data_IF_811099296091
#
_entry.id   IF_811099296091
#
_cell.length_a   1.000
_cell.length_b   1.000
_cell.length_c   1.000
_cell.angle_alpha   90.00
_cell.angle_beta   90.00
_cell.angle_gamma   90.00
#
_symmetry.space_group_name_H-M   'P 1'
#
loop_
_entity.id
_entity.type
_entity.pdbx_description
1 polymer ?
#
# COMPACT_ATOMS: atom_id res chain seq x y z
N UNK A 1 -14.15 -6.54 -27.43
CA UNK A 1 -12.29 -6.99 -26.86
C UNK A 1 -12.36 -6.61 -25.43
N UNK A 2 -11.34 -7.79 -24.72
CA UNK A 2 -10.97 -8.11 -23.03
C UNK A 2 -10.57 -6.98 -22.67
N UNK A 3 -10.36 -6.31 -21.73
CA UNK A 3 -9.42 -5.21 -21.37
C UNK A 3 -8.33 -6.14 -20.99
N UNK A 4 -7.26 -6.08 -21.00
CA UNK A 4 -5.78 -6.77 -20.26
C UNK A 4 -6.24 -6.18 -19.10
N UNK A 5 -5.88 -6.47 -18.08
CA UNK A 5 -6.01 -6.14 -16.49
C UNK A 5 -4.41 -6.55 -16.42
N UNK A 6 -3.66 -5.22 -16.64
CA UNK A 6 -1.94 -4.90 -15.89
C UNK A 6 -1.84 -4.92 -14.76
N UNK A 7 -0.62 -5.54 -13.93
CA UNK A 7 -0.81 -5.25 -12.76
C UNK A 7 0.56 -4.06 -12.12
N UNK A 8 0.78 -3.34 -11.81
CA UNK A 8 1.86 -1.95 -11.81
C UNK A 8 1.94 -2.35 -10.29
N UNK A 9 3.43 -2.21 -10.00
CA UNK A 9 4.01 -2.13 -8.58
C UNK A 9 5.31 -0.59 -8.65
N UNK A 10 5.29 0.23 -7.63
CA UNK A 10 5.86 1.16 -7.60
C UNK A 10 6.69 0.66 -6.17
N UNK A 11 7.67 1.20 -6.28
CA UNK A 11 9.10 1.19 -4.60
C UNK A 11 9.27 2.34 -4.64
N UNK A 12 9.00 3.00 -3.31
CA UNK A 12 10.00 4.39 -2.98
C UNK A 12 11.19 3.43 -1.97
N UNK A 13 12.39 3.74 -2.38
CA UNK A 13 12.84 3.08 -1.63
C UNK A 13 14.24 4.49 -1.29
N UNK A 14 15.13 4.67 -0.65
CA UNK A 14 16.23 5.08 0.17
C UNK A 14 16.23 6.58 -1.07
N UNK A 15 16.67 6.41 -1.96
CA UNK A 15 17.04 7.48 -2.94
C UNK A 15 16.48 7.12 -4.32
N UNK A 16 15.59 6.11 -4.78
CA UNK A 16 15.38 5.76 -6.21
C UNK A 16 13.57 5.35 -5.80
N UNK A 17 12.97 5.54 -7.46
CA UNK A 17 11.60 5.40 -7.50
C UNK A 17 12.10 4.72 -8.52
N UNK A 18 11.30 3.16 -8.40
CA UNK A 18 11.68 2.21 -9.30
C UNK A 18 9.67 1.30 -9.68
N UNK A 19 9.65 1.25 -10.99
CA UNK A 19 8.60 0.61 -11.00
C UNK A 19 8.20 -0.47 -11.85
N UNK A 20 7.43 -1.83 -11.94
CA UNK A 20 7.59 -2.56 -13.47
C UNK A 20 5.88 -3.06 -13.14
N UNK A 21 5.28 -3.11 -14.21
CA UNK A 21 4.62 -3.44 -14.74
C UNK A 21 4.26 -4.93 -15.57
N UNK A 22 3.56 -5.67 -15.77
CA UNK A 22 3.33 -6.89 -16.25
C UNK A 22 1.22 -7.80 -16.27
N UNK A 23 1.68 -8.88 -16.18
CA UNK A 23 -0.07 -9.65 -16.33
C UNK A 23 0.26 -10.81 -15.35
N UNK A 24 -0.50 -10.88 -14.93
CA UNK A 24 -0.97 -12.29 -14.37
C UNK A 24 -1.05 -13.75 -15.03
N UNK A 25 -0.48 -14.20 -15.21
CA UNK A 25 -0.96 -16.11 -16.09
C UNK A 25 -1.61 -16.87 -15.19
N UNK A 26 -2.59 -17.58 -16.08
CA UNK A 26 -3.23 -18.17 -15.22
C UNK A 26 -3.03 -19.25 -14.78
N UNK A 27 -1.40 -19.40 -14.67
CA UNK A 27 -0.73 -20.35 -13.41
C UNK A 27 -0.87 -19.55 -12.37
N UNK A 28 -1.25 -18.62 -11.92
CA UNK A 28 -0.72 -17.42 -11.04
C UNK A 28 0.76 -16.94 -10.81
N UNK A 29 1.75 -17.62 -12.00
CA UNK A 29 3.01 -16.34 -12.48
C UNK A 29 2.47 -14.86 -12.72
N UNK A 30 3.15 -13.90 -12.44
CA UNK A 30 3.33 -12.77 -13.01
C UNK A 30 4.58 -12.33 -14.15
N UNK A 31 4.46 -11.68 -15.33
CA UNK A 31 5.09 -11.93 -16.74
C UNK A 31 5.34 -10.28 -16.34
N UNK A 32 6.32 -10.38 -16.18
CA UNK A 32 7.41 -8.84 -16.35
C UNK A 32 7.06 -7.99 -17.52
N UNK A 33 6.58 -6.96 -18.24
CA UNK A 33 6.52 -6.44 -19.63
C UNK A 33 7.21 -5.40 -19.58
N UNK A 34 7.01 -4.80 -18.18
CA UNK A 34 7.76 -3.16 -18.51
C UNK A 34 8.50 -2.76 -17.19
N UNK A 35 9.49 -1.89 -17.24
CA UNK A 35 10.19 -1.67 -15.70
C UNK A 35 10.98 -0.38 -16.33
N UNK A 36 10.70 0.66 -15.19
CA UNK A 36 10.99 2.06 -15.13
C UNK A 36 11.63 2.33 -14.08
N UNK A 37 12.76 3.37 -14.14
CA UNK A 37 13.16 3.75 -12.54
C UNK A 37 13.80 5.03 -12.52
N UNK A 38 13.50 5.87 -11.99
CA UNK A 38 14.20 7.26 -11.54
C UNK A 38 14.94 7.47 -10.23
N UNK A 39 15.90 8.35 -10.12
CA UNK A 39 16.83 8.73 -9.20
C UNK A 39 15.39 9.35 -8.36
N UNK A 40 15.35 9.88 -7.39
CA UNK A 40 14.92 10.70 -6.24
C UNK A 40 15.71 11.34 -4.89
N UNK A 41 16.75 10.79 -5.00
CA UNK A 41 18.22 11.39 -4.13
C UNK A 41 18.23 12.80 -3.64
N UNK A 42 17.33 14.04 -4.51
CA UNK A 42 16.92 15.42 -4.25
C UNK A 42 16.12 15.46 -3.35
N UNK A 43 14.75 14.46 -3.77
CA UNK A 43 13.82 15.08 -2.66
C UNK A 43 12.98 13.53 -1.78
N UNK A 44 13.72 12.44 -1.94
CA UNK A 44 13.85 11.37 -1.07
C UNK A 44 15.16 10.89 0.01
N UNK A 45 15.19 10.89 1.28
CA UNK A 45 16.45 10.90 1.84
C UNK A 45 15.61 9.31 3.08
N UNK A 46 16.56 8.64 2.93
CA UNK A 46 16.45 7.62 3.86
C UNK A 46 14.52 6.92 3.86
N UNK A 47 13.96 6.91 2.75
CA UNK A 47 12.93 7.15 2.51
C UNK A 47 11.20 7.59 3.04
N UNK A 48 11.94 9.11 2.81
CA UNK A 48 11.09 10.24 3.55
C UNK A 48 11.27 11.13 2.62
N UNK A 49 10.11 11.18 2.33
CA UNK A 49 9.74 12.30 0.93
C UNK A 49 9.68 14.13 1.51
N UNK A 50 10.79 14.34 1.11
CA UNK A 50 11.24 16.37 1.39
C UNK A 50 10.63 17.16 0.58
N UNK A 51 10.01 16.29 -0.55
CA UNK A 51 9.41 17.53 -1.77
C UNK A 51 8.78 16.46 -2.54
N UNK A 52 7.02 17.28 -1.55
CA UNK A 52 5.98 15.96 -2.68
C UNK A 52 5.85 16.74 -4.28
N UNK A 53 5.98 17.72 -4.52
CA UNK A 53 5.92 18.20 -5.63
C UNK A 53 6.97 17.05 -7.22
N UNK A 54 7.92 17.16 -6.21
CA UNK A 54 9.12 16.61 -7.30
C UNK A 54 8.92 15.21 -7.21
N UNK A 55 7.94 14.87 -6.06
CA UNK A 55 8.14 12.99 -6.08
C UNK A 55 6.92 12.63 -6.95
N UNK A 56 5.56 13.64 -6.92
CA UNK A 56 4.79 13.33 -7.72
C UNK A 56 4.65 13.39 -9.24
N UNK A 57 5.94 14.13 -9.65
CA UNK A 57 6.51 14.32 -11.24
C UNK A 57 7.15 12.97 -11.44
N UNK A 58 8.45 12.33 -10.26
CA UNK A 58 9.20 11.46 -10.45
C UNK A 58 8.15 10.31 -10.91
N UNK A 59 7.19 10.12 -9.83
CA UNK A 59 6.00 8.91 -10.05
C UNK A 59 5.41 9.11 -10.93
N UNK A 60 4.76 10.48 -11.82
CA UNK A 60 3.63 10.36 -13.36
C UNK A 60 5.05 9.75 -14.43
N UNK A 61 6.32 10.54 -14.06
CA UNK A 61 7.39 10.03 -15.05
C UNK A 61 7.20 8.33 -15.25
N UNK A 62 7.60 7.59 -14.05
CA UNK A 62 7.52 6.70 -13.72
C UNK A 62 6.05 5.76 -14.79
N UNK A 63 5.02 6.03 -14.15
CA UNK A 63 4.05 5.74 -15.00
C UNK A 63 4.09 5.67 -16.59
N UNK A 64 3.98 6.45 -16.95
CA UNK A 64 4.43 7.35 -18.11
C UNK A 64 5.18 6.31 -19.33
N UNK A 65 6.15 6.32 -18.93
CA UNK A 65 7.22 4.65 -18.64
C UNK A 65 6.79 4.02 -18.76
N UNK A 66 6.01 3.54 -18.02
CA UNK A 66 5.35 1.55 -18.00
C UNK A 66 4.22 1.68 -19.13
N UNK A 67 3.65 2.87 -19.63
CA UNK A 67 2.42 2.39 -19.89
C UNK A 67 2.76 2.96 -21.47
N UNK A 68 3.76 3.54 -21.44
CA UNK A 68 4.86 3.48 -23.08
C UNK A 68 5.32 2.48 -23.62
N UNK A 69 5.51 2.02 -22.61
CA UNK A 69 6.20 0.39 -22.79
C UNK A 69 5.09 -0.93 -23.11
N UNK A 70 4.03 -0.67 -22.39
CA UNK A 70 3.03 -1.46 -22.99
C UNK A 70 1.94 -0.97 -23.75
N UNK A 71 1.84 0.42 -24.00
CA UNK A 71 1.07 0.86 -24.98
C UNK A 71 -0.25 0.37 -24.43
N UNK A 72 -0.27 0.75 -23.55
CA UNK A 72 -1.71 0.45 -22.34
C UNK A 72 -1.92 1.34 -21.45
N UNK A 73 -2.78 1.53 -20.83
CA UNK A 73 -3.14 2.66 -19.67
C UNK A 73 -3.20 1.72 -18.28
N UNK A 74 -2.17 1.82 -17.19
CA UNK A 74 -2.39 1.36 -16.10
C UNK A 74 -3.34 2.06 -14.93
N UNK A 75 -4.45 1.33 -14.85
CA UNK A 75 -5.62 1.61 -13.82
C UNK A 75 -5.25 1.66 -12.21
N UNK A 76 -4.37 0.86 -11.83
CA UNK A 76 -4.46 0.12 -10.42
C UNK A 76 -2.63 0.10 -9.97
N UNK A 77 -2.24 0.36 -9.23
CA UNK A 77 -0.59 0.46 -9.19
C UNK A 77 -0.96 -0.23 -7.37
N UNK A 78 0.04 -1.05 -6.95
CA UNK A 78 0.57 -1.40 -5.98
C UNK A 78 1.47 -0.55 -5.14
N UNK A 79 2.26 -0.03 -4.22
CA UNK A 79 2.85 1.15 -3.66
C UNK A 79 3.79 0.27 -2.37
N UNK A 80 5.15 0.37 -2.86
CA UNK A 80 5.68 -0.34 -1.59
C UNK A 80 6.45 0.77 -1.42
N UNK A 81 5.94 0.80 0.27
CA UNK A 81 6.73 2.08 0.96
C UNK A 81 7.51 1.94 2.03
N UNK A 82 8.60 2.49 2.12
CA UNK A 82 9.75 1.83 3.56
C UNK A 82 10.21 3.33 4.14
N UNK A 83 10.98 3.31 4.87
CA UNK A 83 11.55 4.27 5.68
C UNK A 83 11.69 4.24 7.20
N UNK A 84 12.71 4.69 7.77
CA UNK A 84 13.19 4.37 9.26
C UNK A 84 11.54 5.26 10.61
N UNK A 85 11.20 6.01 10.31
CA UNK A 85 9.78 6.23 11.02
C UNK A 85 8.66 5.57 10.81
N UNK A 86 9.11 4.43 9.73
CA UNK A 86 8.05 3.62 9.52
C UNK A 86 7.67 2.58 10.66
N UNK A 87 6.38 2.34 11.47
CA UNK A 87 6.44 1.18 12.48
C UNK A 87 5.05 0.81 12.81
N UNK A 88 5.06 -0.64 12.98
CA UNK A 88 4.38 -1.63 13.36
C UNK A 88 4.04 -1.17 14.94
N UNK A 89 3.04 -0.85 15.29
CA UNK A 89 2.24 -0.24 16.63
C UNK A 89 1.52 -1.10 17.13
N UNK A 90 1.66 -2.61 18.05
CA UNK A 90 0.40 -3.34 18.25
C UNK A 90 -0.50 -2.62 19.30
N UNK A 91 -1.68 -2.49 19.34
CA UNK A 91 -2.34 -2.30 20.24
C UNK A 91 -3.83 -3.37 20.33
N UNK A 92 -4.74 -3.67 21.38
CA UNK A 92 -5.88 -4.70 21.44
C UNK A 92 -7.25 -3.63 21.96
N UNK A 93 -8.10 -3.72 21.00
CA UNK A 93 -9.45 -3.69 21.49
C UNK A 93 -10.05 -5.04 22.05
N UNK A 94 -10.92 -4.60 22.81
CA UNK A 94 -11.98 -6.23 23.18
C UNK A 94 -13.24 -5.50 23.06
N UNK A 95 -14.66 -6.20 22.38
CA UNK A 95 -15.81 -5.96 22.90
C UNK A 95 -16.36 -6.84 23.50
N UNK A 96 -17.41 -7.01 24.70
CA UNK A 96 -18.05 -8.06 25.40
C UNK A 96 -19.53 -7.81 24.91
N UNK A 97 -19.97 -8.83 24.39
CA UNK A 97 -21.59 -8.81 23.96
C UNK A 97 -22.14 -9.35 24.70
N UNK A 98 -23.15 -9.26 24.82
CA UNK A 98 -24.17 -9.01 26.36
C UNK A 98 -24.82 -10.38 26.01
N UNK A 99 -25.40 -10.66 24.60
CA UNK A 99 -25.88 -11.94 23.93
C UNK A 99 -25.17 -12.61 22.95
N UNK A 100 -25.26 -14.18 22.78
CA UNK A 100 -24.27 -15.22 21.95
C UNK A 100 -25.06 -14.10 20.38
N UNK A 101 -24.01 -13.80 19.85
CA UNK A 101 -24.36 -13.18 18.74
C UNK A 101 -23.25 -13.46 17.17
N UNK A 102 -23.56 -13.30 15.81
CA UNK A 102 -22.77 -13.89 15.06
C UNK A 102 -22.11 -12.27 14.90
N UNK A 103 -20.83 -12.74 14.94
CA UNK A 103 -19.63 -11.65 14.39
C UNK A 103 -19.70 -11.08 12.50
N UNK A 104 -20.19 -9.81 13.10
CA UNK A 104 -20.82 -9.21 11.70
C UNK A 104 -19.12 -8.32 11.27
N UNK A 105 -19.26 -8.12 9.73
CA UNK A 105 -18.31 -7.31 9.25
C UNK A 105 -18.70 -5.71 9.99
N UNK A 106 -19.40 -5.21 10.15
CA UNK A 106 -19.88 -4.20 11.14
C UNK A 106 -19.25 -4.10 12.18
N UNK A 107 -19.48 -4.87 13.21
CA UNK A 107 -18.90 -5.00 14.20
C UNK A 107 -17.23 -5.32 14.38
N UNK A 108 -16.32 -5.85 13.34
CA UNK A 108 -15.33 -5.95 12.81
C UNK A 108 -14.51 -4.48 12.55
N UNK A 109 -15.54 -3.71 11.74
CA UNK A 109 -15.06 -2.13 11.62
C UNK A 109 -15.03 -1.17 12.20
N UNK A 110 -16.05 -1.66 13.16
CA UNK A 110 -15.74 -0.84 14.39
C UNK A 110 -14.81 -0.95 15.38
N UNK A 111 -14.31 -2.19 15.39
CA UNK A 111 -13.47 -2.39 16.03
C UNK A 111 -12.06 -2.06 15.24
N UNK A 112 -11.84 -1.94 14.32
CA UNK A 112 -10.61 -1.64 13.16
C UNK A 112 -10.78 0.12 13.53
N UNK A 113 -11.75 0.76 13.80
CA UNK A 113 -12.09 2.20 13.26
C UNK A 113 -11.36 2.50 15.00
N UNK A 114 -11.74 1.50 15.58
CA UNK A 114 -11.54 2.06 17.36
C UNK A 114 -9.71 1.90 17.23
N UNK A 115 -8.97 1.20 16.82
CA UNK A 115 -7.86 0.65 16.98
C UNK A 115 -6.86 1.98 16.25
N UNK A 116 -7.71 2.75 14.96
CA UNK A 116 -7.25 3.30 14.01
C UNK A 116 -6.87 5.08 14.73
N UNK A 117 -7.96 5.17 15.60
CA UNK A 117 -8.18 6.50 16.93
C UNK A 117 -7.11 6.48 17.82
N UNK A 118 -6.34 5.41 18.20
CA UNK A 118 -5.52 5.20 19.25
C UNK A 118 -4.18 6.75 18.90
N UNK A 119 -4.66 7.30 20.32
CA UNK A 119 -3.59 8.47 19.93
C UNK A 119 -2.17 8.33 20.27
N UNK A 120 -1.63 8.38 19.19
CA UNK A 120 0.35 8.28 18.46
C UNK A 120 0.79 9.46 18.91
N UNK A 121 2.07 9.76 19.17
CA UNK A 121 3.01 10.97 19.21
C UNK A 121 3.90 10.96 17.87
N UNK A 122 3.44 12.47 17.48
CA UNK A 122 4.24 12.17 15.91
C UNK A 122 4.12 11.09 15.58
N UNK A 123 2.73 10.85 14.57
CA UNK A 123 2.93 9.63 14.33
C UNK A 123 1.79 9.46 13.77
N UNK A 124 1.09 9.11 12.07
CA UNK A 124 -0.23 8.92 11.97
C UNK A 124 -0.55 7.85 11.10
N UNK A 125 -1.67 7.09 11.48
CA UNK A 125 -2.40 6.15 11.28
C UNK A 125 -2.10 5.38 9.58
N UNK A 126 -1.29 4.65 8.97
CA UNK A 126 -1.45 4.48 7.51
C UNK A 126 -2.35 3.34 7.12
N UNK A 127 -2.18 2.08 8.09
CA UNK A 127 -3.25 1.18 7.72
C UNK A 127 -3.31 0.69 8.79
N UNK A 128 -4.57 0.06 9.31
CA UNK A 128 -4.39 -1.04 10.14
C UNK A 128 -4.98 -2.82 9.89
N UNK A 129 -4.18 -3.42 10.42
CA UNK A 129 -4.11 -5.07 10.23
C UNK A 129 -4.77 -5.52 11.26
N UNK A 130 -5.78 -6.05 11.70
CA UNK A 130 -6.74 -6.50 12.10
C UNK A 130 -6.63 -8.66 12.23
N UNK A 131 -6.26 -9.11 13.68
CA UNK A 131 -6.02 -10.12 14.05
C UNK A 131 -7.00 -10.05 15.14
N UNK A 132 -8.32 -11.25 14.96
CA UNK A 132 -9.34 -11.07 15.54
C UNK A 132 -9.05 -12.49 16.37
N UNK A 133 -9.20 -12.19 17.60
CA UNK A 133 -9.25 -13.22 18.67
C UNK A 133 -10.53 -13.45 19.15
N UNK A 134 -11.14 -14.64 19.51
CA UNK A 134 -12.27 -14.98 20.36
C UNK A 134 -12.20 -15.35 21.05
N UNK A 135 -12.36 -15.10 22.62
CA UNK A 135 -11.88 -15.81 24.26
C UNK A 135 -13.73 -16.68 24.30
N UNK A 136 -13.11 -17.96 24.81
CA UNK A 136 -14.74 -18.81 25.02
C UNK A 136 -14.80 -17.68 26.73
N UNK A 137 -15.87 -17.24 26.68
CA UNK A 137 -16.11 -16.92 28.37
C UNK A 137 -16.16 -17.96 29.52
#
# INVERSE_FOLDING_TARGET
MATTDFIAAIELSSSKISGIAGKKSSDGSIQVLAYAREDASPFIHKGAIYNIDKAAQALTSIINKLEGQLNNSIAKVYVGIGGQSLRTVRNAVSRTLEEESIISQELVDEICDENRDVPLVDMSVLDVACLLYTSPS
#
